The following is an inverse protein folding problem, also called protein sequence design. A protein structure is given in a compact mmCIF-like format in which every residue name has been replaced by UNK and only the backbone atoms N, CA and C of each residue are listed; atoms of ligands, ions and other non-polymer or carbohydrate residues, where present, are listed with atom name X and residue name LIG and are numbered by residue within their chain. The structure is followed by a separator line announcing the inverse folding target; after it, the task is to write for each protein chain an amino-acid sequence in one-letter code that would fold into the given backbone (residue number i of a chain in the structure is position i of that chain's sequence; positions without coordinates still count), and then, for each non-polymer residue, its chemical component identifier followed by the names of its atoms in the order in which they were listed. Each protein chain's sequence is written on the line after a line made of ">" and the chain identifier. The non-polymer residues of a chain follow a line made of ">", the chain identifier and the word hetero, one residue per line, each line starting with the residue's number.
data_IF_772745560555
#
_entry.id   IF_772745560555
#
_cell.length_a   1.000
_cell.length_b   1.000
_cell.length_c   1.000
_cell.angle_alpha   90.00
_cell.angle_beta   90.00
_cell.angle_gamma   90.00
#
_symmetry.space_group_name_H-M   'P 1'
#
loop_
_entity.id
_entity.type
_entity.pdbx_description
1 polymer ?
#
# COMPACT_ATOMS: atom_id res chain seq x y z
N UNK A 1 -11.37 25.65 34.48
CA UNK A 1 -10.08 25.52 34.31
C UNK A 1 -9.26 24.50 33.61
N UNK A 2 -9.43 23.00 33.59
CA UNK A 2 -8.60 22.23 33.17
C UNK A 2 -9.42 21.54 31.87
N UNK A 3 -10.77 21.85 31.44
CA UNK A 3 -11.18 21.74 30.07
C UNK A 3 -11.29 22.97 29.28
N UNK A 4 -11.20 24.18 29.98
CA UNK A 4 -10.65 25.20 29.10
C UNK A 4 -9.03 25.15 28.68
N UNK A 5 -8.70 24.75 29.69
CA UNK A 5 -7.11 24.30 29.24
C UNK A 5 -6.66 23.55 28.11
N UNK A 6 -7.14 22.27 28.29
CA UNK A 6 -7.72 21.12 27.01
C UNK A 6 -7.96 21.40 25.70
N UNK A 7 -9.07 22.11 25.84
CA UNK A 7 -10.02 23.18 24.44
C UNK A 7 -8.70 23.78 23.93
N UNK A 8 -8.09 24.63 25.19
CA UNK A 8 -6.72 25.79 23.95
C UNK A 8 -5.79 24.57 23.48
N UNK A 9 -5.20 23.90 24.16
CA UNK A 9 -4.37 22.47 23.11
C UNK A 9 -4.79 22.21 22.40
N UNK A 10 -5.84 21.72 21.98
CA UNK A 10 -6.79 20.88 20.67
C UNK A 10 -6.80 22.20 20.11
N UNK A 11 -7.64 23.48 20.00
CA UNK A 11 -7.37 24.55 19.33
C UNK A 11 -6.07 24.81 18.69
N UNK A 12 -4.92 24.95 19.11
CA UNK A 12 -3.74 25.41 18.97
C UNK A 12 -3.09 24.33 18.00
N UNK A 13 -3.28 22.83 17.93
CA UNK A 13 -2.78 22.04 17.23
C UNK A 13 -3.70 21.74 15.68
N UNK A 14 -4.80 21.78 16.03
CA UNK A 14 -5.56 22.20 14.78
C UNK A 14 -5.85 23.03 14.05
N UNK A 15 -5.07 24.64 14.46
CA UNK A 15 -4.95 25.75 13.64
C UNK A 15 -3.59 25.62 13.50
N UNK A 16 -2.24 24.47 13.68
CA UNK A 16 -1.07 24.67 13.16
C UNK A 16 -1.01 23.78 12.30
N UNK A 17 -1.67 22.34 12.51
CA UNK A 17 -1.89 21.33 11.57
C UNK A 17 -2.81 21.97 10.45
N UNK A 18 -3.84 22.72 10.24
CA UNK A 18 -4.38 23.07 8.91
C UNK A 18 -3.60 23.92 8.61
N UNK A 19 -3.11 24.62 9.05
CA UNK A 19 -1.98 25.74 8.11
C UNK A 19 -1.32 24.89 7.45
N UNK A 20 -0.49 24.25 7.79
CA UNK A 20 0.36 23.28 7.14
C UNK A 20 0.22 22.13 6.31
N UNK A 21 -1.10 21.34 6.60
CA UNK A 21 -2.07 21.33 5.45
C UNK A 21 -1.90 22.03 4.52
N UNK A 22 -2.58 23.44 4.54
CA UNK A 22 -2.79 23.74 3.33
C UNK A 22 -1.59 24.34 3.03
N UNK A 23 -0.54 24.82 3.50
CA UNK A 23 0.67 25.62 3.06
C UNK A 23 1.65 24.25 2.24
N UNK A 24 1.13 23.11 2.17
CA UNK A 24 1.89 22.19 1.48
C UNK A 24 0.80 21.27 0.32
N UNK A 25 -0.37 22.20 0.01
CA UNK A 25 -1.48 21.89 -0.69
C UNK A 25 -2.04 20.56 -0.74
N UNK A 26 -2.00 19.79 0.28
CA UNK A 26 -2.73 18.66 0.71
C UNK A 26 -4.47 18.88 0.87
N UNK A 27 -5.39 20.00 1.50
CA UNK A 27 -6.41 20.22 1.85
C UNK A 27 -7.07 19.35 0.79
N UNK A 28 -7.21 18.79 -0.81
CA UNK A 28 -8.01 18.03 -1.17
C UNK A 28 -8.03 16.94 -1.08
N UNK A 29 -6.38 16.24 -0.87
CA UNK A 29 -6.14 15.17 -0.73
C UNK A 29 -7.13 14.31 1.14
N UNK A 30 -6.90 14.79 2.04
CA UNK A 30 -7.65 15.20 3.53
C UNK A 30 -9.46 14.80 3.08
N UNK A 31 -9.69 15.84 2.16
CA UNK A 31 -11.23 15.90 1.88
C UNK A 31 -11.81 14.47 1.22
N UNK A 32 -10.93 14.38 -0.09
CA UNK A 32 -11.35 12.86 -0.62
C UNK A 32 -11.32 11.64 0.14
N UNK A 33 -10.30 11.67 1.45
CA UNK A 33 -10.07 10.74 2.23
C UNK A 33 -11.09 10.75 2.88
N UNK A 34 -11.38 12.18 3.68
CA UNK A 34 -12.45 12.03 4.55
C UNK A 34 -13.90 11.36 3.63
N UNK A 35 -13.90 11.40 2.49
CA UNK A 35 -15.52 11.29 1.93
C UNK A 35 -15.69 10.17 1.70
N UNK A 36 -14.37 9.24 0.86
CA UNK A 36 -14.87 7.72 0.78
C UNK A 36 -14.69 6.85 1.75
N UNK A 37 -13.97 7.37 3.54
CA UNK A 37 -14.20 6.87 4.57
C UNK A 37 -15.98 6.99 5.17
N UNK A 38 -16.08 8.93 5.27
CA UNK A 38 -17.41 8.76 5.69
C UNK A 38 -18.37 8.02 5.32
N UNK A 39 -18.49 7.87 3.00
CA UNK A 39 -19.37 7.22 2.68
C UNK A 39 -19.35 5.57 3.16
N UNK A 40 -17.77 4.77 3.81
CA UNK A 40 -18.03 3.57 3.86
C UNK A 40 -18.90 3.22 5.52
N UNK A 41 -18.48 3.92 5.77
CA UNK A 41 -19.25 4.41 7.45
C UNK A 41 -20.95 4.29 7.39
N UNK A 42 -21.27 5.23 6.54
CA UNK A 42 -22.60 5.27 6.39
C UNK A 42 -22.94 4.17 5.51
N UNK A 43 -22.20 3.56 4.83
CA UNK A 43 -23.08 2.15 3.98
C UNK A 43 -22.94 0.72 4.82
N UNK A 44 -22.80 0.65 6.16
CA UNK A 44 -22.28 0.49 7.07
C UNK A 44 -21.21 -0.63 6.50
N UNK A 45 -19.95 -0.45 5.94
CA UNK A 45 -18.64 -0.79 5.48
C UNK A 45 -17.45 -0.49 6.86
N UNK A 46 -17.35 -1.66 7.75
CA UNK A 46 -16.48 -1.12 8.84
C UNK A 46 -15.31 -0.61 8.15
N UNK A 47 -14.54 0.34 8.71
CA UNK A 47 -13.39 1.16 8.45
C UNK A 47 -12.20 0.54 9.84
N UNK A 48 -11.32 0.59 9.50
CA UNK A 48 -10.53 0.55 10.91
C UNK A 48 -10.03 1.89 11.39
N UNK A 49 -10.07 1.94 12.27
CA UNK A 49 -9.88 3.17 13.28
C UNK A 49 -8.20 4.21 12.85
N UNK A 50 -7.56 3.60 12.02
CA UNK A 50 -6.53 4.47 11.42
C UNK A 50 -5.74 3.99 12.22
N UNK A 51 -3.72 3.67 10.96
CA UNK A 51 -2.93 2.91 11.77
C UNK A 51 -1.83 3.97 11.21
N UNK A 52 -0.08 3.29 11.25
CA UNK A 52 0.88 4.54 10.78
C UNK A 52 0.87 5.97 11.13
N UNK A 53 1.68 6.73 10.62
CA UNK A 53 1.63 8.38 11.03
C UNK A 53 0.44 9.27 10.81
N UNK A 54 -0.64 8.92 9.73
CA UNK A 54 -1.76 9.72 9.75
C UNK A 54 -2.81 9.31 10.98
N UNK A 55 -2.69 8.47 11.94
CA UNK A 55 -3.24 8.58 13.13
C UNK A 55 -2.59 9.89 14.25
N UNK A 56 -1.49 10.60 13.66
CA UNK A 56 -0.98 11.30 14.68
C UNK A 56 -1.48 12.82 14.28
N UNK A 57 -3.20 12.85 13.25
CA UNK A 57 -3.22 14.17 12.91
C UNK A 57 -4.66 14.16 13.79
N UNK A 58 -4.95 15.70 14.34
CA UNK A 58 -6.38 15.68 14.68
C UNK A 58 -7.32 16.90 13.56
N UNK A 59 -6.83 16.72 12.63
CA UNK A 59 -7.22 16.92 11.50
C UNK A 59 -8.51 15.92 10.59
N UNK A 60 -7.44 14.85 10.66
CA UNK A 60 -7.73 13.53 10.02
C UNK A 60 -8.64 12.83 11.06
N UNK A 61 -8.73 13.57 12.23
CA UNK A 61 -9.35 12.58 13.23
C UNK A 61 -11.05 13.65 13.51
N UNK A 62 -10.71 14.68 13.54
CA UNK A 62 -11.64 15.80 13.25
C UNK A 62 -12.52 15.48 12.18
N UNK A 63 -12.11 15.49 10.92
CA UNK A 63 -12.90 14.32 9.84
C UNK A 63 -13.16 13.60 9.97
N UNK A 64 -13.50 12.43 10.87
CA UNK A 64 -13.38 11.14 10.47
C UNK A 64 -13.09 10.01 10.12
N UNK A 65 -12.13 10.68 9.78
CA UNK A 65 -10.91 9.34 8.85
C UNK A 65 -9.96 8.34 10.11
N UNK A 66 -9.72 8.58 11.02
CA UNK A 66 -9.42 8.53 12.08
C UNK A 66 -10.33 8.44 13.38
N UNK A 67 -10.01 7.41 13.85
CA UNK A 67 -10.91 7.19 15.29
C UNK A 67 -9.77 7.17 16.71
N UNK A 68 -8.71 7.36 16.46
CA UNK A 68 -7.74 7.93 17.65
C UNK A 68 -7.54 9.27 17.63
N UNK A 69 -7.83 9.75 19.09
CA UNK A 69 -7.32 11.11 19.26
C UNK A 69 -5.86 10.98 19.32
N UNK A 70 -5.16 11.63 18.77
CA UNK A 70 -3.69 12.07 18.47
C UNK A 70 -3.37 12.95 20.01
N UNK A 71 -4.29 13.62 20.77
CA UNK A 71 -3.56 14.32 21.69
C UNK A 71 -3.91 13.33 22.87
N UNK A 72 -5.10 12.67 23.17
CA UNK A 72 -4.71 11.44 23.72
C UNK A 72 -3.53 10.60 24.01
N UNK A 73 -3.19 10.06 23.25
CA UNK A 73 -1.94 9.29 22.79
C UNK A 73 -0.68 9.70 22.49
N UNK A 74 -0.39 11.05 22.73
CA UNK A 74 0.99 11.93 22.16
C UNK A 74 1.06 11.77 21.39
N UNK A 75 0.22 11.27 20.26
CA UNK A 75 0.96 11.12 18.69
C UNK A 75 1.59 12.68 17.90
N UNK A 76 2.38 12.37 17.52
CA UNK A 76 3.41 13.45 16.41
C UNK A 76 2.65 13.62 15.30
N UNK A 77 2.37 14.52 14.77
CA UNK A 77 1.94 14.90 13.34
C UNK A 77 3.11 15.36 12.53
N UNK A 78 4.24 15.44 13.17
CA UNK A 78 5.52 16.16 12.35
C UNK A 78 5.98 14.42 11.53
N UNK A 79 5.66 12.93 11.98
CA UNK A 79 5.46 12.15 11.75
C UNK A 79 5.10 11.69 9.98
N UNK A 80 4.28 12.57 9.73
CA UNK A 80 2.80 12.40 8.90
C UNK A 80 2.99 13.72 8.22
N UNK A 81 3.56 14.46 8.26
CA UNK A 81 3.53 15.58 7.33
C UNK A 81 4.88 16.35 7.83
N UNK A 82 5.66 17.14 7.33
CA UNK A 82 6.57 17.76 7.79
C UNK A 82 7.26 18.24 6.86
N UNK A 83 7.68 19.73 6.56
CA UNK A 83 8.41 20.53 5.37
C UNK A 83 9.46 20.33 5.24
N UNK A 84 10.24 19.74 6.22
CA UNK A 84 11.73 19.33 5.37
C UNK A 84 11.71 18.03 5.25
N UNK A 85 10.84 17.07 4.88
CA UNK A 85 10.92 15.75 4.53
C UNK A 85 9.53 15.75 3.33
N UNK A 86 10.62 15.78 2.27
CA UNK A 86 9.66 15.52 0.41
C UNK A 86 9.23 14.18 0.53
N UNK A 87 8.26 13.74 1.24
CA UNK A 87 7.01 13.08 1.21
C UNK A 87 5.92 13.28 1.38
N UNK A 88 4.72 12.73 0.05
CA UNK A 88 3.52 12.83 0.44
C UNK A 88 3.33 11.98 1.80
N UNK A 89 2.31 13.01 2.12
CA UNK A 89 1.02 12.18 2.98
C UNK A 89 0.37 10.42 2.93
N UNK A 90 0.44 9.69 3.30
CA UNK A 90 -0.07 8.65 3.24
C UNK A 90 -0.74 7.92 4.58
N UNK A 91 -2.56 7.96 4.04
CA UNK A 91 -3.24 6.93 4.59
C UNK A 91 -3.10 5.70 4.10
N UNK A 92 -2.98 5.11 5.31
CA UNK A 92 -3.28 3.47 5.08
C UNK A 92 -4.96 3.41 5.37
N UNK A 93 -5.81 3.36 5.02
CA UNK A 93 -7.23 2.91 5.13
C UNK A 93 -7.57 1.23 5.07
N UNK A 94 -7.91 0.74 6.37
CA UNK A 94 -8.09 -0.56 6.63
C UNK A 94 -9.64 -0.40 6.22
N UNK A 95 -10.28 -1.47 5.49
CA UNK A 95 -11.85 -2.06 4.74
C UNK A 95 -11.99 -2.92 5.45
N UNK A 96 -12.99 -3.23 5.69
CA UNK A 96 -13.30 -5.21 5.74
C UNK A 96 -13.53 -5.43 4.41
N UNK A 97 -12.84 -6.72 3.78
CA UNK A 97 -12.59 -7.19 2.63
C UNK A 97 -13.95 -7.14 1.93
N UNK A 98 -14.76 -7.66 2.44
CA UNK A 98 -16.42 -7.80 1.44
C UNK A 98 -16.75 -6.17 0.99
N UNK A 99 -16.70 -5.27 1.79
CA UNK A 99 -16.92 -3.82 1.52
C UNK A 99 -16.22 -3.07 0.52
N UNK A 100 -15.06 -3.01 0.76
CA UNK A 100 -13.46 -2.77 -0.20
C UNK A 100 -14.44 -2.36 -1.47
N UNK A 101 -14.32 -3.52 -2.04
CA UNK A 101 -14.65 -3.08 -3.76
C UNK A 101 -16.16 -1.92 -3.85
N UNK A 102 -16.87 -2.43 -2.95
CA UNK A 102 -17.93 -0.91 -3.27
C UNK A 102 -17.80 0.36 -2.75
N UNK A 103 -16.51 0.22 -1.84
CA UNK A 103 -15.88 1.86 -1.77
C UNK A 103 -15.30 2.08 -2.82
N UNK A 104 -14.64 1.33 -3.55
CA UNK A 104 -13.92 1.64 -5.05
C UNK A 104 -15.14 1.96 -5.71
N UNK A 105 -16.09 1.36 -6.13
CA UNK A 105 -17.09 1.54 -7.30
C UNK A 105 -17.86 2.85 -7.33
N UNK A 106 -17.96 3.18 -5.76
CA UNK A 106 -18.53 4.75 -5.35
C UNK A 106 -17.03 6.03 -5.81
N UNK A 107 -16.01 5.97 -5.17
CA UNK A 107 -14.69 6.44 -5.82
C UNK A 107 -15.03 6.79 -6.92
N UNK A 108 -15.18 5.32 -7.61
CA UNK A 108 -15.02 5.55 -9.37
C UNK A 108 -15.79 6.06 -10.26
N UNK A 109 -17.37 5.76 -9.29
CA UNK A 109 -18.73 6.36 -9.88
C UNK A 109 -18.38 8.17 -9.86
N UNK A 110 -18.04 8.34 -8.37
CA UNK A 110 -17.94 10.02 -8.10
C UNK A 110 -17.34 10.84 -9.01
N UNK A 111 -15.93 10.30 -8.74
CA UNK A 111 -14.28 11.04 -9.20
C UNK A 111 -14.19 10.63 -11.03
N UNK A 112 -15.17 9.77 -11.50
CA UNK A 112 -15.31 9.74 -12.90
C UNK A 112 -14.28 7.83 -13.40
N UNK A 113 -14.93 7.77 -14.50
CA UNK A 113 -14.04 6.48 -14.61
C UNK A 113 -12.69 6.64 -15.14
N UNK A 114 -12.56 7.88 -15.79
CA UNK A 114 -11.58 8.18 -16.45
C UNK A 114 -10.58 8.61 -15.73
N UNK A 115 -10.89 9.41 -14.84
CA UNK A 115 -9.87 9.72 -13.85
C UNK A 115 -9.90 8.73 -12.16
N UNK A 116 -10.15 7.55 -12.75
CA UNK A 116 -9.81 6.87 -11.19
C UNK A 116 -9.08 5.56 -12.12
N UNK A 117 -7.82 5.22 -11.49
CA UNK A 117 -7.46 3.65 -11.70
C UNK A 117 -6.44 2.94 -10.77
N UNK A 118 -6.19 1.88 -10.72
CA UNK A 118 -5.42 0.81 -9.94
C UNK A 118 -3.98 1.72 -10.40
N UNK A 119 -3.04 0.82 -9.17
CA UNK A 119 -1.57 1.52 -9.78
C UNK A 119 -1.31 0.04 -10.14
N UNK A 120 -0.14 -0.10 -11.22
CA UNK A 120 1.01 -1.04 -11.36
C UNK A 120 1.77 -1.62 -10.35
N UNK A 121 1.90 -2.74 -10.58
CA UNK A 121 3.29 -3.35 -9.48
C UNK A 121 4.08 -4.23 -10.39
N UNK A 122 5.69 -3.62 -10.97
CA UNK A 122 6.44 -3.83 -11.25
C UNK A 122 7.26 -5.26 -10.35
N UNK A 123 7.47 -6.60 -11.13
CA UNK A 123 7.88 -7.59 -10.94
C UNK A 123 8.84 -7.81 -11.80
N UNK A 124 10.21 -7.14 -10.61
CA UNK A 124 11.75 -8.19 -11.51
C UNK A 124 11.95 -9.25 -10.95
N UNK A 125 12.98 -9.45 -11.89
CA UNK A 125 13.73 -11.12 -11.13
C UNK A 125 14.77 -10.69 -10.10
N UNK A 126 14.49 -10.88 -8.79
CA UNK A 126 14.99 -10.57 -7.69
C UNK A 126 16.25 -11.78 -7.63
N UNK A 127 17.19 -11.54 -6.66
CA UNK A 127 18.49 -12.35 -6.72
C UNK A 127 17.84 -14.28 -6.55
N UNK A 128 17.54 -14.18 -5.67
CA UNK A 128 17.13 -15.69 -5.13
C UNK A 128 16.09 -16.20 -6.69
N UNK A 129 15.14 -15.41 -6.92
CA UNK A 129 13.97 -15.78 -8.09
C UNK A 129 15.10 -16.22 -9.86
N UNK A 130 15.98 -15.41 -9.81
CA UNK A 130 17.10 -15.39 -11.14
C UNK A 130 17.50 -16.16 -11.26
N UNK A 131 18.49 -16.50 -9.76
CA UNK A 131 19.02 -17.88 -9.98
C UNK A 131 17.99 -19.66 -10.40
N UNK A 132 17.27 -19.28 -9.66
CA UNK A 132 16.31 -20.41 -10.21
C UNK A 132 15.87 -20.17 -11.32
N UNK A 133 15.45 -19.21 -11.58
CA UNK A 133 14.97 -19.15 -13.39
C UNK A 133 16.03 -19.51 -14.72
N UNK A 134 17.57 -18.60 -14.34
CA UNK A 134 18.52 -19.06 -15.28
C UNK A 134 18.79 -20.75 -15.19
N UNK A 135 18.72 -21.37 -13.95
CA UNK A 135 18.99 -23.10 -13.77
C UNK A 135 17.75 -23.56 -14.14
N UNK A 136 16.52 -23.56 -14.17
CA UNK A 136 15.44 -24.18 -15.35
C UNK A 136 15.77 -23.94 -16.46
N UNK A 137 15.64 -22.86 -16.99
CA UNK A 137 16.31 -22.37 -18.66
C UNK A 137 17.24 -23.17 -19.01
N UNK A 138 18.44 -23.57 -18.22
CA UNK A 138 18.95 -24.00 -18.88
C UNK A 138 19.51 -25.56 -18.71
N UNK A 139 17.99 -26.04 -18.24
CA UNK A 139 18.05 -27.53 -17.97
C UNK A 139 18.21 -28.30 -16.83
N UNK A 140 18.80 -27.75 -16.16
CA UNK A 140 19.61 -28.04 -14.97
C UNK A 140 18.57 -28.52 -13.65
N UNK A 141 18.63 -29.68 -12.82
CA UNK A 141 18.17 -30.02 -12.25
C UNK A 141 17.36 -29.25 -11.08
N UNK A 142 16.25 -29.24 -10.49
CA UNK A 142 15.51 -27.85 -9.13
C UNK A 142 16.50 -28.08 -8.00
N UNK A 143 17.04 -28.75 -7.58
CA UNK A 143 17.71 -29.34 -6.32
C UNK A 143 19.06 -28.15 -6.40
N UNK A 144 19.53 -28.33 -7.50
CA UNK A 144 20.95 -27.12 -7.81
C UNK A 144 20.38 -25.95 -7.79
N UNK A 145 19.50 -25.67 -8.45
CA UNK A 145 18.65 -23.93 -7.85
C UNK A 145 18.61 -23.44 -6.89
N UNK A 146 18.05 -24.45 -6.10
CA UNK A 146 17.46 -24.11 -4.98
C UNK A 146 18.69 -23.93 -3.43
N UNK A 147 19.98 -24.92 -4.05
CA UNK A 147 21.19 -25.03 -3.25
C UNK A 147 21.59 -23.68 -3.53
N UNK A 148 21.84 -23.29 -4.53
CA UNK A 148 22.52 -21.71 -5.02
C UNK A 148 21.58 -20.95 -4.27
N UNK A 149 20.23 -20.85 -4.45
CA UNK A 149 19.15 -19.68 -4.09
C UNK A 149 19.43 -19.42 -2.28
N UNK A 150 19.27 -20.92 -1.65
CA UNK A 150 19.19 -20.87 0.01
C UNK A 150 20.45 -19.95 0.26
N UNK A 151 21.76 -20.24 -0.63
CA UNK A 151 22.92 -19.86 -0.10
C UNK A 151 23.52 -18.00 0.14
N UNK A 152 22.35 -17.36 -0.39
CA UNK A 152 22.00 -16.08 -0.53
C UNK A 152 21.59 -15.86 1.38
N UNK A 153 22.23 -15.22 1.66
CA UNK A 153 22.01 -14.29 3.09
C UNK A 153 20.39 -13.83 2.96
N UNK A 154 19.99 -14.08 4.52
CA UNK A 154 18.47 -13.65 4.66
C UNK A 154 18.24 -11.94 4.73
N UNK A 155 18.18 -11.13 3.57
CA UNK A 155 18.54 -9.84 3.59
C UNK A 155 17.82 -9.29 2.91
N UNK A 156 16.53 -8.84 2.92
CA UNK A 156 15.54 -8.05 2.16
C UNK A 156 16.62 -7.34 0.78
N UNK A 157 15.98 -7.41 -0.44
CA UNK A 157 16.46 -6.81 -1.12
C UNK A 157 18.33 -6.71 -1.59
N UNK A 158 18.40 -7.77 -1.11
CA UNK A 158 20.00 -8.32 -1.45
C UNK A 158 20.10 -8.33 -2.83
N UNK A 159 21.43 -7.78 -3.13
CA UNK A 159 21.55 -8.24 -4.88
C UNK A 159 22.45 -9.32 -4.61
N UNK A 160 22.98 -9.64 -5.91
CA UNK A 160 23.48 -10.69 -6.56
C UNK A 160 25.10 -10.39 -6.06
N UNK A 161 25.21 -9.56 -6.70
CA UNK A 161 26.48 -8.85 -5.84
C UNK A 161 26.80 -8.71 -4.66
N UNK A 162 26.13 -8.02 -3.62
CA UNK A 162 26.34 -7.64 -2.39
C UNK A 162 26.43 -9.29 -1.77
N UNK A 163 25.63 -10.51 -2.53
CA UNK A 163 25.81 -12.01 -1.79
C UNK A 163 26.74 -12.28 -2.07
N UNK A 164 27.40 -11.84 -3.23
CA UNK A 164 28.87 -12.66 -3.38
C UNK A 164 29.73 -12.17 -2.82
N UNK A 165 29.89 -10.86 -2.10
CA UNK A 165 30.74 -10.73 -1.13
C UNK A 165 30.56 -11.31 0.28
N UNK A 166 29.51 -12.48 0.28
CA UNK A 166 29.31 -13.35 1.80
C UNK A 166 29.77 -14.29 1.13
N UNK A 167 30.43 -14.59 2.36
CA UNK A 167 31.79 -15.96 1.99
C UNK A 167 30.85 -17.12 1.96
N UNK A 168 29.86 -17.28 2.82
CA UNK A 168 28.71 -18.94 2.20
C UNK A 168 28.46 -18.83 0.75
N UNK A 169 27.82 -17.54 0.34
CA UNK A 169 27.05 -17.72 -1.17
C UNK A 169 28.42 -17.68 -1.90
N UNK A 170 29.84 -17.26 -1.78
CA UNK A 170 31.06 -16.99 -2.71
C UNK A 170 31.55 -18.36 -2.93
N UNK A 171 31.91 -19.26 -1.77
CA UNK A 171 31.67 -20.40 -1.97
C UNK A 171 31.42 -21.31 -2.68
N UNK A 172 30.04 -21.40 -2.25
CA UNK A 172 28.84 -22.17 -3.11
C UNK A 172 28.99 -21.49 -4.71
N UNK A 173 29.23 -20.50 -5.24
CA UNK A 173 29.62 -20.14 -6.83
C UNK A 173 30.50 -20.55 -6.57
N UNK A 174 31.76 -20.47 -6.32
CA UNK A 174 33.21 -20.93 -6.91
C UNK A 174 33.04 -22.03 -6.64
N UNK A 175 32.55 -22.81 -6.23
CA UNK A 175 32.74 -24.20 -6.25
C UNK A 175 32.85 -25.27 -7.43
N UNK A 176 32.07 -25.05 -8.31
CA UNK A 176 31.97 -25.34 -10.15
C UNK A 176 31.91 -24.43 -11.24
N UNK A 177 32.32 -24.36 -12.28
CA UNK A 177 31.88 -23.81 -13.08
C UNK A 177 30.70 -23.78 -13.83
N UNK A 178 29.67 -24.68 -13.57
CA UNK A 178 28.46 -24.35 -13.77
C UNK A 178 27.53 -23.68 -12.85
N UNK A 179 27.83 -23.41 -11.61
CA UNK A 179 27.53 -22.56 -10.34
C UNK A 179 27.77 -20.96 -11.15
N UNK A 180 28.81 -21.03 -11.19
CA UNK A 180 29.97 -19.88 -12.36
C UNK A 180 28.69 -19.41 -13.24
N UNK A 181 29.00 -19.98 -13.92
CA UNK A 181 27.95 -19.62 -15.14
C UNK A 181 27.06 -19.21 -15.21
N UNK A 182 25.54 -19.75 -14.24
CA UNK A 182 24.47 -19.33 -13.74
C UNK A 182 24.35 -18.38 -13.12
N UNK A 183 25.79 -17.69 -11.83
CA UNK A 183 25.55 -16.50 -11.73
C UNK A 183 26.25 -15.48 -12.41
N UNK A 184 26.50 -15.71 -13.26
CA UNK A 184 27.15 -14.41 -14.31
C UNK A 184 25.93 -14.09 -15.08
N UNK A 185 24.91 -15.47 -15.74
CA UNK A 185 23.59 -15.02 -16.39
C UNK A 185 22.86 -14.78 -15.55
N UNK A 186 22.71 -15.25 -14.47
CA UNK A 186 21.35 -14.11 -13.38
C UNK A 186 22.28 -12.93 -13.01
N UNK A 187 23.53 -12.34 -13.15
CA UNK A 187 23.85 -11.13 -13.14
C UNK A 187 23.29 -9.90 -14.01
N UNK A 188 23.50 -10.51 -15.29
CA UNK A 188 22.82 -9.73 -16.41
C UNK A 188 21.47 -9.69 -16.31
N UNK A 189 20.76 -10.44 -15.88
CA UNK A 189 19.11 -10.42 -15.59
C UNK A 189 18.82 -10.15 -14.77
N UNK A 190 19.28 -10.37 -13.40
CA UNK A 190 18.82 -9.35 -12.22
C UNK A 190 18.77 -7.97 -11.80
N UNK A 191 17.24 -7.50 -11.76
CA UNK A 191 16.70 -6.53 -11.63
C UNK A 191 15.65 -6.37 -13.23
N UNK A 192 16.07 -6.70 -13.94
CA UNK A 192 14.89 -6.73 -14.99
C UNK A 192 13.40 -7.12 -14.66
N UNK A 193 12.59 -6.39 -15.80
CA UNK A 193 11.37 -6.16 -15.45
C UNK A 193 10.77 -8.27 -15.96
N UNK A 194 10.09 -8.76 -15.16
CA UNK A 194 9.72 -10.19 -15.09
C UNK A 194 7.82 -10.04 -15.57
N UNK A 195 7.01 -9.41 -14.96
CA UNK A 195 5.55 -9.24 -14.97
C UNK A 195 5.70 -7.91 -14.33
N UNK A 196 4.22 -7.73 -14.60
CA UNK A 196 3.15 -6.27 -14.44
C UNK A 196 1.72 -7.14 -13.87
N UNK A 197 1.70 -6.53 -12.40
CA UNK A 197 0.49 -6.78 -12.03
C UNK A 197 0.20 -5.24 -11.45
N UNK A 198 -1.59 -5.62 -11.04
CA UNK A 198 -1.71 -4.30 -10.42
C UNK A 198 -1.37 -4.39 -8.69
N UNK A 199 -1.21 -3.18 -8.34
CA UNK A 199 -1.39 -3.25 -6.89
C UNK A 199 -2.26 -3.62 -5.84
N UNK A 200 -2.36 -4.16 -4.82
CA UNK A 200 -3.47 -4.89 -3.89
C UNK A 200 -4.17 -3.68 -3.34
N UNK A 201 -4.04 -2.41 -3.19
CA UNK A 201 -4.55 -1.33 -2.41
C UNK A 201 -4.59 0.01 -3.20
N UNK A 202 -3.26 0.29 -3.76
CA UNK A 202 -3.04 1.48 -4.30
C UNK A 202 -4.03 1.66 -5.40
N UNK A 203 -4.35 2.81 -5.47
CA UNK A 203 -5.51 3.82 -5.96
C UNK A 203 -4.97 5.13 -6.79
N UNK A 204 -5.27 5.60 -7.54
CA UNK A 204 -4.79 6.83 -8.09
C UNK A 204 -6.27 7.31 -8.84
N UNK A 205 -6.35 8.78 -8.19
CA UNK A 205 -7.31 9.92 -8.48
C UNK A 205 -6.68 11.26 -8.77
N UNK A 206 -7.04 11.30 -10.51
CA UNK A 206 -6.57 12.89 -10.91
C UNK A 206 -7.16 13.49 -11.67
N UNK A 207 -7.50 14.99 -11.04
CA UNK A 207 -8.11 15.97 -11.30
C UNK A 207 -8.70 16.17 -12.62
N UNK A 208 -7.70 15.24 -13.53
CA UNK A 208 -8.83 15.34 -15.15
C UNK A 208 -8.01 13.99 -15.60
N UNK A 209 -8.43 13.67 -16.77
CA UNK A 209 -8.28 12.47 -17.66
C UNK A 209 -6.70 11.93 -17.12
N UNK A 210 -6.73 10.17 -16.64
CA UNK A 210 -5.74 10.36 -15.97
C UNK A 210 -4.39 9.88 -17.36
N UNK A 211 -4.85 9.93 -18.40
CA UNK A 211 -3.70 9.40 -19.69
C UNK A 211 -3.60 11.16 -19.90
N UNK A 212 -3.74 12.19 -19.07
CA UNK A 212 -3.16 12.76 -18.73
C UNK A 212 -1.39 13.19 -18.54
N UNK A 213 -1.72 12.22 -17.41
CA UNK A 213 -0.63 11.56 -16.65
C UNK A 213 0.33 10.60 -16.75
N UNK A 214 -0.62 9.30 -17.18
CA UNK A 214 0.10 8.48 -16.95
C UNK A 214 -0.29 7.34 -18.49
N UNK A 215 0.15 6.29 -19.25
CA UNK A 215 -0.49 5.83 -19.98
C UNK A 215 -1.60 4.52 -18.91
N UNK A 216 -2.43 4.36 -19.93
CA UNK A 216 -3.15 3.35 -19.08
C UNK A 216 -3.10 1.63 -19.48
N UNK A 217 -3.45 0.74 -18.79
CA UNK A 217 -3.30 -0.91 -19.60
C UNK A 217 -4.44 -1.40 -18.84
N UNK A 218 -4.76 -2.26 -19.80
CA UNK A 218 -6.29 -3.16 -19.11
C UNK A 218 -5.77 -4.45 -18.85
N UNK A 219 -5.69 -4.93 -17.29
CA UNK A 219 -5.55 -5.86 -16.63
C UNK A 219 -6.54 -7.50 -17.35
N UNK A 220 -6.39 -7.84 -18.44
CA UNK A 220 -7.22 -8.91 -19.27
C UNK A 220 -8.12 -9.80 -18.00
N UNK A 221 -7.18 -10.43 -16.75
CA UNK A 221 -7.79 -11.07 -15.83
C UNK A 221 -8.58 -10.56 -15.12
N UNK A 222 -8.65 -9.38 -14.77
CA UNK A 222 -9.45 -8.84 -14.11
C UNK A 222 -10.27 -7.83 -14.78
N UNK A 223 -10.29 -7.63 -15.74
CA UNK A 223 -11.23 -6.66 -16.58
C UNK A 223 -11.06 -4.90 -15.55
N UNK A 224 -9.78 -4.54 -15.01
CA UNK A 224 -9.83 -3.18 -14.41
C UNK A 224 -8.80 -2.58 -15.11
N UNK A 225 -8.94 -1.38 -15.11
CA UNK A 225 -7.70 -0.57 -15.53
C UNK A 225 -6.75 0.32 -14.31
N UNK A 226 -5.93 -0.19 -15.00
CA UNK A 226 -4.46 0.27 -13.79
C UNK A 226 -3.11 1.41 -14.78
N UNK A 227 -2.85 1.71 -13.57
CA UNK A 227 -1.57 2.76 -14.47
C UNK A 227 -0.30 2.12 -15.06
N UNK A 228 0.33 2.70 -16.42
CA UNK A 228 1.44 1.60 -16.16
C UNK A 228 2.38 1.97 -15.75
N UNK A 229 2.62 3.35 -14.95
CA UNK A 229 3.59 3.87 -14.04
C UNK A 229 3.21 2.53 -12.87
N UNK A 230 4.38 2.58 -12.23
CA UNK A 230 4.03 2.55 -10.69
C UNK A 230 4.08 3.01 -9.48
N UNK A 231 4.47 2.73 -8.22
CA UNK A 231 4.00 3.83 -7.45
C UNK A 231 4.99 5.14 -7.21
N UNK A 232 6.44 4.82 -7.53
CA UNK A 232 6.79 5.88 -7.31
C UNK A 232 7.00 6.74 -8.73
N UNK A 233 6.86 6.03 -10.14
CA UNK A 233 6.52 6.86 -11.31
C UNK A 233 5.21 7.87 -10.86
N UNK A 234 4.39 7.33 -10.58
CA UNK A 234 2.82 7.92 -10.44
C UNK A 234 3.18 9.55 -9.39
N UNK A 235 4.14 9.06 -8.29
CA UNK A 235 3.98 10.42 -7.50
C UNK A 235 5.30 11.12 -8.20
N UNK A 236 6.07 10.92 -9.17
CA UNK A 236 6.63 11.81 -9.94
C UNK A 236 6.08 12.29 -10.69
N UNK A 237 4.89 11.74 -11.53
CA UNK A 237 4.19 12.24 -12.34
C UNK A 237 3.50 13.62 -11.57
N UNK A 238 3.23 13.76 -10.42
CA UNK A 238 2.16 14.72 -9.40
C UNK A 238 0.95 14.02 -8.99
N UNK A 239 0.92 12.96 -9.40
CA UNK A 239 -0.59 12.40 -8.35
C UNK A 239 -0.35 11.55 -7.20
N UNK A 240 -1.12 11.54 -6.55
CA UNK A 240 -1.36 10.92 -4.95
C UNK A 240 -1.73 9.61 -4.87
N UNK A 241 -1.51 8.95 -4.78
CA UNK A 241 -1.44 7.66 -4.06
C UNK A 241 -2.53 7.50 -2.16
N UNK A 242 -4.10 6.53 -2.95
CA UNK A 242 -4.72 6.29 -1.99
C UNK A 242 -4.78 4.53 -1.59
N UNK A 243 -4.40 4.73 -0.55
CA UNK A 243 -5.14 2.71 0.02
C UNK A 243 -5.70 2.42 0.53
N UNK A 244 -6.34 1.35 -0.37
CA UNK A 244 -7.54 0.78 0.26
C UNK A 244 -7.55 -0.58 0.25
N UNK A 245 -6.72 -0.71 1.53
CA UNK A 245 -6.53 -2.01 2.24
C UNK A 245 -7.81 -3.04 2.61
N UNK A 246 -7.85 -3.86 2.40
CA UNK A 246 -8.75 -5.10 2.19
C UNK A 246 -8.19 -5.73 3.92
N UNK A 247 -8.91 -5.83 4.86
CA UNK A 247 -8.74 -5.96 6.65
C UNK A 247 -9.74 -7.45 6.95
N UNK A 248 -9.34 -8.85 6.46
CA UNK A 248 -10.34 -9.63 6.89
C UNK A 248 -10.42 -9.63 8.40
N UNK A 249 -9.94 -9.50 9.74
CA UNK A 249 -10.34 -9.31 11.13
C UNK A 249 -11.34 -8.10 10.83
N UNK A 250 -11.60 -6.98 10.27
CA UNK A 250 -12.79 -6.41 10.06
C UNK A 250 -13.60 -7.03 9.89
N UNK A 251 -13.82 -7.80 9.00
CA UNK A 251 -15.32 -8.55 8.57
C UNK A 251 -15.40 -9.41 9.59
N UNK A 252 -14.64 -10.29 9.68
CA UNK A 252 -14.80 -11.29 11.26
C UNK A 252 -15.46 -10.66 12.56
N UNK A 253 -15.03 -9.38 12.79
CA UNK A 253 -15.42 -8.86 13.48
C UNK A 253 -16.61 -8.21 13.78
N UNK A 254 -17.60 -7.75 12.44
CA UNK A 254 -18.77 -7.39 11.99
C UNK A 254 -19.38 -8.38 11.71
N UNK A 255 -18.98 -9.91 11.51
CA UNK A 255 -19.64 -10.97 11.79
C UNK A 255 -20.32 -11.27 12.79
N UNK A 256 -19.07 -10.90 14.04
CA UNK A 256 -18.87 -11.75 15.71
C UNK A 256 -19.99 -11.04 15.66
N UNK A 257 -20.09 -10.08 15.80
CA UNK A 257 -21.02 -8.56 16.10
C UNK A 257 -22.66 -9.23 16.10
N UNK A 258 -23.04 -9.19 14.81
CA UNK A 258 -23.91 -9.44 13.91
C UNK A 258 -24.53 -10.93 14.01
N UNK A 259 -23.50 -11.73 14.60
CA UNK A 259 -24.26 -13.18 15.37
C UNK A 259 -24.77 -12.95 16.70
N UNK A 260 -23.78 -12.36 17.46
CA UNK A 260 -24.14 -11.86 19.13
C UNK A 260 -25.67 -11.37 19.32
N UNK A 261 -25.82 -10.34 18.45
CA UNK A 261 -27.37 -9.68 18.08
C UNK A 261 -28.46 -10.15 17.38
N UNK A 262 -28.33 -11.62 16.99
CA UNK A 262 -29.34 -12.07 16.05
C UNK A 262 -30.94 -12.76 17.45
N UNK A 263 -31.59 -12.89 17.22
CA UNK A 263 -32.84 -12.85 18.07
C UNK A 263 -33.15 -14.44 17.69
N UNK A 264 -33.62 -14.79 18.85
CA UNK A 264 -33.55 -16.91 18.78
C UNK A 264 -34.60 -16.82 18.16
N UNK A 265 -35.43 -16.19 17.17
CA UNK A 265 -36.53 -16.61 16.34
C UNK A 265 -35.87 -16.24 14.66
N UNK A 266 -34.65 -15.96 14.79
CA UNK A 266 -33.92 -16.03 13.38
C UNK A 266 -33.10 -16.70 13.12
N UNK A 267 -32.52 -17.70 14.39
CA UNK A 267 -31.63 -18.66 14.16
C UNK A 267 -32.47 -19.84 13.90
N UNK A 268 -33.84 -20.08 13.82
CA UNK A 268 -34.82 -21.23 13.42
C UNK A 268 -34.95 -21.16 11.78
N UNK A 269 -34.45 -20.77 11.08
CA UNK A 269 -34.56 -20.91 9.34
C UNK A 269 -33.60 -21.36 8.98
N UNK A 270 -32.41 -21.96 9.68
CA UNK A 270 -31.38 -22.60 8.76
C UNK A 270 -31.25 -24.06 9.71
#
# INVERSE_FOLDING_TARGET
>A
IRRQRQMCIRDRRLDYELEMICKLDFAGYFLIVADFVNWAQLNDIPVGPGRGSGAGSIVAYALGITAIDPIKYDLLFERFLNPERVSNPDFDIDFCIEGRDKVLDYVTNKYGKDSVAQISTRGTMAARAVLRDVVRVLGKPYGFGDRLAKAIPDKLGISLEEAYKEKQFKEVIDESDESKEVYDMALKLEGLSRSVGTHAAGVVIAPTALTDFTPLFLDSDKGTVASQFDMGDVESAGLVKFDFLGLKTLTIIKQSVSYTHLRAHETSEY
#
